data_IF_359378377170
#
_entry.id   IF_359378377170
#
_cell.length_a   1.000
_cell.length_b   1.000
_cell.length_c   1.000
_cell.angle_alpha   90.00
_cell.angle_beta   90.00
_cell.angle_gamma   90.00
#
_symmetry.space_group_name_H-M   'P 1'
#
loop_
_entity.id
_entity.type
_entity.pdbx_description
1 polymer ?
#
# COMPACT_ATOMS: atom_id res chain seq x y z
N UNK A 1 4.29 19.23 -28.43
CA UNK A 1 3.10 19.09 -27.52
C UNK A 1 3.11 17.76 -27.39
N UNK A 2 2.76 16.79 -27.69
CA UNK A 2 3.00 15.60 -27.48
C UNK A 2 3.69 14.82 -26.78
N UNK A 3 4.99 14.56 -27.08
CA UNK A 3 6.24 14.47 -26.48
C UNK A 3 6.33 14.99 -24.68
N UNK A 4 5.85 16.08 -24.51
CA UNK A 4 6.00 17.09 -23.03
C UNK A 4 5.22 16.69 -22.39
N UNK A 5 3.46 16.41 -22.98
CA UNK A 5 2.47 15.62 -22.15
C UNK A 5 2.65 14.07 -22.20
N UNK A 6 3.30 13.48 -22.68
CA UNK A 6 4.00 11.95 -22.63
C UNK A 6 5.00 12.05 -21.64
N UNK A 7 6.06 12.84 -21.88
CA UNK A 7 7.11 13.34 -20.92
C UNK A 7 6.45 13.40 -19.20
N UNK A 8 5.74 14.03 -19.28
CA UNK A 8 4.97 14.28 -18.12
C UNK A 8 4.44 13.17 -17.53
N UNK A 9 3.61 12.86 -18.61
CA UNK A 9 3.03 11.51 -17.55
C UNK A 9 3.67 9.98 -17.50
N UNK A 10 4.47 9.99 -18.51
CA UNK A 10 5.73 9.43 -17.56
C UNK A 10 6.38 9.71 -16.50
N UNK A 11 6.94 10.88 -16.24
CA UNK A 11 7.83 11.24 -16.11
C UNK A 11 6.63 11.63 -14.04
N UNK A 12 5.55 11.76 -13.86
CA UNK A 12 4.41 11.33 -13.34
C UNK A 12 4.41 10.16 -12.51
N UNK A 13 4.68 9.03 -13.55
CA UNK A 13 3.90 7.49 -13.51
C UNK A 13 5.33 6.76 -12.62
N UNK A 14 6.35 7.46 -13.08
CA UNK A 14 7.62 6.71 -12.74
C UNK A 14 7.87 7.83 -10.81
N UNK A 15 7.69 8.77 -10.85
CA UNK A 15 7.69 9.39 -9.13
C UNK A 15 6.52 8.99 -8.42
N UNK A 16 5.49 8.42 -9.08
CA UNK A 16 4.03 7.76 -8.49
C UNK A 16 4.82 6.60 -7.68
N UNK A 17 5.28 5.74 -8.97
CA UNK A 17 5.50 4.22 -8.60
C UNK A 17 6.89 4.01 -7.67
N UNK A 18 7.74 5.23 -7.84
CA UNK A 18 9.24 5.10 -6.57
C UNK A 18 8.55 5.57 -5.74
N UNK A 19 7.14 6.49 -5.28
CA UNK A 19 7.20 6.80 -3.88
C UNK A 19 6.14 5.48 -3.79
N UNK A 20 5.22 4.62 -4.10
CA UNK A 20 4.77 3.53 -3.74
C UNK A 20 5.41 2.51 -3.21
N UNK A 21 6.58 2.33 -4.18
CA UNK A 21 7.52 1.47 -3.81
C UNK A 21 8.28 1.54 -2.55
N UNK A 22 8.89 2.56 -1.97
CA UNK A 22 9.78 3.17 -0.74
C UNK A 22 8.71 2.91 0.17
N UNK A 23 7.33 3.51 0.20
CA UNK A 23 6.23 2.76 1.06
C UNK A 23 6.10 1.47 1.49
N UNK A 24 6.50 0.96 0.27
CA UNK A 24 6.15 -0.60 0.49
C UNK A 24 7.38 -1.46 1.16
N UNK A 25 8.49 -0.67 0.81
CA UNK A 25 10.32 -1.17 1.34
C UNK A 25 9.71 -0.66 2.99
N UNK A 26 9.78 0.22 2.89
CA UNK A 26 9.60 1.11 4.58
C UNK A 26 8.55 -0.13 5.38
N UNK A 27 7.50 -0.39 4.91
CA UNK A 27 6.58 -1.44 5.40
C UNK A 27 6.79 -2.63 5.46
N UNK A 28 7.22 -3.03 4.94
CA UNK A 28 8.19 -4.33 4.70
C UNK A 28 9.55 -4.71 5.59
N UNK A 29 10.15 -3.67 5.42
CA UNK A 29 10.66 -3.72 6.60
C UNK A 29 10.84 -3.26 8.06
N UNK A 30 9.86 -3.03 8.20
CA UNK A 30 8.93 -2.77 9.64
C UNK A 30 8.35 -4.38 10.15
N UNK A 31 7.63 -4.93 9.23
CA UNK A 31 6.71 -6.43 9.63
C UNK A 31 8.23 -6.87 9.39
N UNK A 32 9.16 -6.99 8.86
CA UNK A 32 9.99 -7.83 8.64
C UNK A 32 10.66 -7.94 10.12
N UNK A 33 11.16 -6.83 11.05
CA UNK A 33 11.73 -6.59 12.03
C UNK A 33 10.92 -7.27 12.89
N UNK A 34 9.29 -7.41 12.88
CA UNK A 34 8.36 -8.00 13.63
C UNK A 34 8.57 -9.31 13.98
N UNK A 35 9.33 -9.81 12.76
CA UNK A 35 9.26 -11.04 12.77
C UNK A 35 8.34 -12.34 11.43
N UNK A 36 7.99 -11.20 10.97
CA UNK A 36 7.36 -11.72 9.35
C UNK A 36 8.23 -12.04 8.67
N UNK A 37 8.32 -13.45 7.91
CA UNK A 37 9.33 -13.86 6.65
C UNK A 37 9.34 -12.43 5.40
N UNK A 38 10.56 -12.01 5.02
CA UNK A 38 10.22 -11.14 4.12
C UNK A 38 9.99 -10.70 3.18
N UNK A 39 9.81 -12.18 2.17
CA UNK A 39 8.60 -12.35 1.17
C UNK A 39 7.19 -11.89 1.62
N UNK A 40 7.09 -12.78 2.69
CA UNK A 40 5.59 -12.65 2.81
C UNK A 40 5.44 -11.03 3.61
N UNK A 41 6.18 -9.94 4.33
CA UNK A 41 6.13 -8.95 4.75
C UNK A 41 6.21 -8.05 3.68
N UNK A 42 6.72 -8.47 2.36
CA UNK A 42 6.83 -7.42 1.26
C UNK A 42 5.29 -7.36 0.58
N UNK A 43 4.61 -8.73 0.38
CA UNK A 43 3.48 -8.82 -0.17
C UNK A 43 1.98 -8.35 0.91
N UNK A 44 2.25 -8.58 1.99
CA UNK A 44 1.75 -7.92 3.21
C UNK A 44 1.43 -6.43 3.32
N UNK A 45 2.92 -5.90 2.79
CA UNK A 45 2.81 -4.59 2.84
C UNK A 45 2.10 -3.94 1.55
N UNK A 46 2.35 -4.24 0.61
CA UNK A 46 1.66 -3.85 -0.88
C UNK A 46 0.51 -3.91 -0.61
N UNK A 47 -0.04 -5.10 0.08
CA UNK A 47 -1.70 -5.36 -0.02
C UNK A 47 -2.55 -3.87 1.37
N UNK A 48 -1.46 -3.97 2.50
CA UNK A 48 -2.11 -3.10 2.98
C UNK A 48 -2.12 -1.72 2.25
N UNK A 49 -1.15 -1.37 1.62
CA UNK A 49 -1.22 -0.19 0.39
C UNK A 49 -2.41 -0.07 -0.32
N UNK A 50 -2.55 -1.26 -1.43
CA UNK A 50 -3.50 -1.53 -1.93
C UNK A 50 -5.10 -1.57 -1.62
N UNK A 51 -5.57 -1.29 -0.35
CA UNK A 51 -6.11 -1.57 0.51
C UNK A 51 -6.76 -0.68 1.06
N UNK A 52 -5.54 0.79 1.31
CA UNK A 52 -5.82 2.16 2.04
C UNK A 52 -6.30 3.00 0.54
N UNK A 53 -5.21 2.96 -0.26
CA UNK A 53 -5.58 3.47 -1.37
C UNK A 53 -7.21 3.29 -2.30
N UNK A 54 -7.16 2.03 -2.31
CA UNK A 54 -8.58 1.90 -2.59
C UNK A 54 -9.63 2.13 -1.69
N UNK A 55 -9.84 2.55 -0.62
CA UNK A 55 -10.30 3.36 0.44
C UNK A 55 -10.22 4.49 0.09
N UNK A 56 -9.46 5.54 0.37
CA UNK A 56 -9.16 6.61 -0.23
C UNK A 56 -9.95 6.91 -1.39
N UNK A 57 -10.09 6.04 -2.59
CA UNK A 57 -10.92 6.42 -3.77
C UNK A 57 -12.16 5.83 -3.41
N UNK A 58 -12.29 5.08 -2.76
CA UNK A 58 -14.57 5.08 -2.42
C UNK A 58 -14.60 6.07 -1.71
N UNK A 59 -13.55 6.51 -0.32
CA UNK A 59 -14.17 7.28 0.54
C UNK A 59 -14.15 8.53 -0.14
N UNK A 60 -12.98 9.31 -1.13
CA UNK A 60 -13.71 10.30 -1.71
C UNK A 60 -14.91 10.98 -2.73
N UNK A 61 -15.42 9.01 -3.46
CA UNK A 61 -16.28 9.24 -3.98
C UNK A 61 -17.54 9.12 -3.38
N UNK A 62 -17.94 8.51 -2.21
CA UNK A 62 -18.90 8.66 -1.67
C UNK A 62 -18.93 10.13 -0.39
N UNK A 63 -17.77 10.60 -0.40
CA UNK A 63 -17.72 11.48 0.91
C UNK A 63 -17.68 11.50 2.07
N UNK A 64 -17.18 9.99 2.24
CA UNK A 64 -17.70 9.02 3.80
C UNK A 64 -15.87 8.39 4.23
N UNK A 65 -16.00 8.80 5.08
CA UNK A 65 -14.80 8.16 5.74
C UNK A 65 -14.67 6.44 6.58
N UNK A 66 -16.06 5.88 6.00
CA UNK A 66 -16.30 4.53 6.82
C UNK A 66 -15.49 3.48 5.52
N UNK A 67 -15.25 3.89 4.28
CA UNK A 67 -14.34 2.63 3.79
C UNK A 67 -12.94 2.80 4.02
N UNK A 68 -12.41 3.71 4.66
CA UNK A 68 -11.06 3.69 5.47
C UNK A 68 -11.15 3.20 6.89
N UNK A 69 -12.21 3.55 7.47
CA UNK A 69 -12.17 3.12 8.69
C UNK A 69 -12.18 1.16 8.60
N UNK A 70 -13.03 1.03 7.37
CA UNK A 70 -12.89 -0.38 7.15
C UNK A 70 -11.64 -1.43 6.71
N UNK A 71 -11.18 -0.28 5.49
CA UNK A 71 -9.56 -0.94 5.40
C UNK A 71 -8.67 -1.05 6.18
N UNK A 72 -8.74 0.06 7.11
CA UNK A 72 -7.88 -0.22 8.32
C UNK A 72 -7.95 -1.35 9.41
N UNK A 73 -8.94 -1.48 9.55
CA UNK A 73 -9.35 -3.05 10.26
C UNK A 73 -8.95 -4.15 9.68
N UNK A 74 -9.50 -4.23 8.27
CA UNK A 74 -8.71 -5.32 7.38
C UNK A 74 -7.45 -5.32 6.95
N UNK A 75 -6.50 -4.52 7.46
CA UNK A 75 -5.27 -4.03 7.05
C UNK A 75 -4.72 -4.73 7.92
N UNK A 76 -5.18 -3.98 9.80
CA UNK A 76 -4.55 -5.21 10.54
C UNK A 76 -5.10 -6.57 10.74
N UNK A 77 -5.57 -6.79 10.19
CA UNK A 77 -6.12 -8.47 10.12
C UNK A 77 -5.17 -9.42 9.36
N UNK A 78 -4.99 -8.86 8.35
CA UNK A 78 -4.09 -9.83 7.42
C UNK A 78 -2.42 -9.46 8.03
N UNK A 79 -1.99 -8.09 8.50
CA UNK A 79 -0.72 -8.02 9.22
C UNK A 79 -0.94 -9.05 10.68
N UNK A 80 -2.13 -9.34 11.35
CA UNK A 80 -1.86 -9.99 12.64
C UNK A 80 -2.20 -11.68 11.93
N UNK A 81 -2.30 -11.78 10.90
CA UNK A 81 -2.43 -13.34 10.52
C UNK A 81 -1.02 -13.55 9.49
N UNK A 82 -0.39 -12.72 8.73
CA UNK A 82 1.27 -13.14 8.30
C UNK A 82 2.34 -13.02 9.40
N UNK A 83 1.72 -12.35 10.47
CA UNK A 83 2.30 -12.58 11.74
C UNK A 83 2.22 -14.06 12.19
N UNK A 84 0.98 -14.37 12.62
CA UNK A 84 1.20 -15.58 13.22
C UNK A 84 1.49 -17.05 12.41
N UNK A 85 1.31 -16.78 10.68
CA UNK A 85 2.15 -17.66 10.25
C UNK A 85 3.93 -18.13 10.50
N UNK A 86 4.55 -16.66 11.13
CA UNK A 86 6.13 -16.72 10.80
C UNK A 86 6.29 -17.59 12.65
N UNK A 87 5.45 -18.45 13.05
CA UNK A 87 5.67 -19.55 14.12
C UNK A 87 5.56 -20.65 13.66
#
# INVERSE_FOLDING_TARGET
MALEVASTHEALRRATADVFASWIEALADFYARAGIEAETARDTAGSVIALLEGAFMLGRAAHDTAPVLAAARASAAIVRDALGRAG
#
